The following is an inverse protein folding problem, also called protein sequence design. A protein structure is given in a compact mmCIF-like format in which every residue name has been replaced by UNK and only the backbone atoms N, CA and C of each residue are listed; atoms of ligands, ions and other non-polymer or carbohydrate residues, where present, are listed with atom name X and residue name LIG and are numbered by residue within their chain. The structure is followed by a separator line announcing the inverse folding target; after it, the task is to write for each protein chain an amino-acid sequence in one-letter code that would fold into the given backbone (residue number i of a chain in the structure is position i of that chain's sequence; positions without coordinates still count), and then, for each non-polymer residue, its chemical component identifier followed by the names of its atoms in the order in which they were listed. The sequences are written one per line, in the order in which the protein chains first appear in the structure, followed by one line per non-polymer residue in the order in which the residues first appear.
data_IF_310716311377
#
_entry.id   IF_310716311377
#
_cell.length_a   1.000
_cell.length_b   1.000
_cell.length_c   1.000
_cell.angle_alpha   90.00
_cell.angle_beta   90.00
_cell.angle_gamma   90.00
#
_symmetry.space_group_name_H-M   'P 1'
#
loop_
_entity.id
_entity.type
_entity.pdbx_description
1 polymer ?
#
# COMPACT_ATOMS: atom_id res chain seq x y z
N UNK A 1 18.52 9.02 -16.48
CA UNK A 1 17.83 8.38 -17.75
C UNK A 1 16.67 8.00 -16.82
N UNK A 2 15.29 8.26 -17.65
CA UNK A 2 13.92 7.71 -16.57
C UNK A 2 13.19 6.42 -17.54
N UNK A 3 13.78 5.41 -16.84
CA UNK A 3 13.35 4.00 -16.72
C UNK A 3 11.44 4.08 -17.87
N UNK A 4 11.33 3.49 -18.45
CA UNK A 4 9.73 3.58 -19.36
C UNK A 4 9.36 2.44 -18.78
N UNK A 5 7.89 2.19 -18.95
CA UNK A 5 7.27 0.63 -18.60
C UNK A 5 7.51 0.06 -19.81
N UNK A 6 7.81 -1.24 -19.54
CA UNK A 6 7.79 -2.30 -20.08
C UNK A 6 9.62 -2.48 -20.83
N UNK A 7 10.18 -1.32 -20.29
CA UNK A 7 11.47 -1.68 -20.74
C UNK A 7 12.48 -2.07 -20.10
N UNK A 8 13.22 -3.65 -19.96
CA UNK A 8 13.59 -4.17 -19.16
C UNK A 8 15.12 -2.77 -18.68
N UNK A 9 15.19 -3.17 -17.90
CA UNK A 9 17.02 -2.23 -17.13
C UNK A 9 17.27 -3.20 -16.02
N UNK A 10 18.95 -2.92 -15.70
CA UNK A 10 19.56 -4.05 -14.93
C UNK A 10 19.71 -3.59 -13.63
N UNK A 11 19.28 -4.08 -12.61
CA UNK A 11 19.06 -3.68 -10.84
C UNK A 11 20.67 -3.29 -10.63
N UNK A 12 20.80 -1.81 -10.42
CA UNK A 12 21.79 -0.47 -9.91
C UNK A 12 22.71 -1.79 -9.20
N UNK A 13 22.35 -2.25 -8.29
CA UNK A 13 23.14 -3.17 -7.24
C UNK A 13 24.15 -4.63 -7.79
N UNK A 14 23.09 -5.45 -8.51
CA UNK A 14 23.47 -6.70 -8.51
C UNK A 14 22.79 -7.16 -10.46
N UNK A 15 22.61 -6.25 -10.76
CA UNK A 15 22.22 -6.42 -12.74
C UNK A 15 21.62 -7.16 -13.12
N UNK A 16 20.30 -8.16 -11.86
CA UNK A 16 19.07 -8.97 -12.74
C UNK A 16 18.19 -7.75 -13.54
N UNK A 17 17.84 -8.53 -14.31
CA UNK A 17 16.79 -7.80 -15.02
C UNK A 17 15.35 -7.29 -14.19
N UNK A 18 15.23 -6.07 -14.39
CA UNK A 18 13.86 -5.54 -13.51
C UNK A 18 13.16 -5.12 -15.11
N UNK A 19 11.68 -4.34 -14.33
CA UNK A 19 10.74 -3.97 -15.43
C UNK A 19 9.89 -2.97 -14.48
N UNK A 20 9.39 -1.90 -15.02
CA UNK A 20 8.36 -1.16 -14.55
C UNK A 20 7.08 -1.79 -15.25
N UNK A 21 5.72 -1.81 -14.32
CA UNK A 21 4.70 -2.35 -15.44
C UNK A 21 3.75 -1.01 -14.94
N UNK A 22 4.07 -0.23 -14.01
CA UNK A 22 3.24 1.04 -14.04
C UNK A 22 3.99 2.52 -14.11
N UNK A 23 3.33 3.32 -14.72
CA UNK A 23 3.55 4.67 -14.37
C UNK A 23 3.55 5.54 -13.06
N UNK A 24 2.95 4.91 -12.01
CA UNK A 24 2.60 5.75 -11.20
C UNK A 24 3.74 5.40 -10.03
N UNK A 25 4.38 4.07 -9.87
CA UNK A 25 5.45 3.29 -9.34
C UNK A 25 6.64 4.58 -9.28
N UNK A 26 7.71 4.88 -8.19
CA UNK A 26 8.28 5.76 -8.35
C UNK A 26 9.66 4.58 -8.01
N UNK A 27 9.62 3.08 -8.02
CA UNK A 27 10.96 2.67 -6.90
C UNK A 27 10.21 0.84 -7.68
N UNK A 28 11.15 0.24 -7.54
CA UNK A 28 10.88 -1.57 -8.06
C UNK A 28 11.89 -2.10 -7.19
N UNK A 29 11.55 -3.18 -6.31
CA UNK A 29 12.48 -3.30 -5.07
C UNK A 29 12.72 -4.60 -5.79
N UNK A 30 13.74 -5.11 -6.22
CA UNK A 30 14.93 -6.09 -6.65
C UNK A 30 14.38 -7.29 -5.88
N UNK A 31 14.06 -8.30 -6.93
CA UNK A 31 13.55 -9.86 -6.14
C UNK A 31 14.99 -10.77 -5.52
N UNK A 32 16.14 -10.26 -6.36
CA UNK A 32 17.19 -10.90 -5.59
C UNK A 32 18.03 -10.39 -4.47
N UNK A 33 18.44 -8.58 -4.80
CA UNK A 33 18.81 -8.08 -4.17
C UNK A 33 18.73 -6.97 -3.04
N UNK A 34 17.08 -6.86 -2.99
CA UNK A 34 16.43 -6.12 -2.13
C UNK A 34 16.56 -4.86 -2.03
N UNK A 35 17.51 -4.28 -2.94
CA UNK A 35 17.84 -2.88 -3.62
C UNK A 35 16.56 -1.78 -4.09
N UNK A 36 16.20 -0.99 -3.88
CA UNK A 36 15.30 0.00 -4.62
C UNK A 36 15.58 0.46 -5.87
N UNK A 37 14.79 0.32 -6.50
CA UNK A 37 15.36 0.67 -8.08
C UNK A 37 14.60 2.07 -8.13
N UNK A 38 15.06 3.31 -8.50
CA UNK A 38 14.60 4.09 -8.86
C UNK A 38 13.99 4.08 -10.25
N UNK A 39 12.78 4.38 -10.68
CA UNK A 39 12.35 4.99 -12.28
C UNK A 39 13.27 6.49 -12.72
N UNK A 40 13.10 7.33 -11.74
CA UNK A 40 14.31 8.09 -12.14
C UNK A 40 15.36 7.61 -11.85
N UNK A 41 16.01 7.48 -12.83
CA UNK A 41 18.14 7.24 -12.21
C UNK A 41 18.19 7.94 -11.48
N UNK A 42 18.71 7.85 -10.12
CA UNK A 42 19.51 8.57 -9.57
C UNK A 42 21.04 7.93 -9.78
N UNK A 43 22.00 9.36 -9.41
CA UNK A 43 23.21 8.96 -9.54
C UNK A 43 24.11 8.71 -8.62
N UNK A 44 23.39 7.74 -7.87
CA UNK A 44 23.90 6.89 -7.03
C UNK A 44 24.82 5.62 -7.31
N UNK A 45 25.88 5.58 -6.96
CA UNK A 45 26.39 4.31 -7.12
C UNK A 45 25.84 2.70 -6.89
N UNK A 46 24.90 2.97 -5.38
CA UNK A 46 24.67 1.73 -5.21
C UNK A 46 23.46 2.27 -4.60
N UNK A 47 22.03 1.41 -4.54
CA UNK A 47 20.85 2.02 -3.95
C UNK A 47 20.96 1.41 -2.69
N UNK A 48 19.73 2.16 -1.93
CA UNK A 48 19.30 1.52 -0.74
C UNK A 48 18.71 0.16 -0.86
N UNK A 49 18.81 -0.66 0.27
CA UNK A 49 18.39 -2.12 0.26
C UNK A 49 17.35 -2.26 1.31
N UNK A 50 16.51 -2.56 0.96
CA UNK A 50 15.14 -2.82 2.27
C UNK A 50 15.24 -4.53 2.98
N UNK A 51 14.43 -4.04 4.10
CA UNK A 51 14.11 -5.34 4.72
C UNK A 51 13.13 -6.61 4.22
N UNK A 52 13.32 -7.45 4.23
CA UNK A 52 12.29 -8.62 3.11
C UNK A 52 11.00 -8.34 3.89
N UNK A 53 9.85 -8.55 3.34
CA UNK A 53 8.30 -8.77 3.99
C UNK A 53 8.45 -9.90 4.72
N UNK A 54 7.33 -10.08 5.80
CA UNK A 54 7.21 -11.13 6.57
C UNK A 54 6.24 -12.17 6.10
N UNK A 55 6.87 -13.48 5.30
CA UNK A 55 5.71 -14.23 4.89
C UNK A 55 5.11 -14.75 5.60
N UNK A 56 3.55 -13.70 6.01
CA UNK A 56 2.91 -14.31 7.29
C UNK A 56 1.29 -14.68 5.99
N UNK A 57 1.05 -16.38 6.03
CA UNK A 57 0.11 -16.54 5.54
C UNK A 57 -1.22 -15.74 4.14
N UNK A 58 -0.05 -14.98 3.55
CA UNK A 58 -0.96 -14.78 2.43
C UNK A 58 -0.75 -15.93 1.19
N UNK A 59 -2.05 -16.21 0.75
CA UNK A 59 -2.02 -16.80 -0.70
C UNK A 59 -1.68 -15.54 -1.98
N UNK A 60 -2.11 -14.29 -1.70
CA UNK A 60 -1.30 -13.51 -2.99
C UNK A 60 0.16 -13.03 -2.88
N UNK A 61 0.73 -12.90 -4.07
CA UNK A 61 1.86 -12.18 -4.52
C UNK A 61 2.40 -11.75 -5.86
N UNK A 62 3.37 -10.74 -6.05
CA UNK A 62 3.66 -10.02 -7.13
C UNK A 62 3.41 -10.72 -8.10
N UNK A 63 2.51 -10.77 -8.81
CA UNK A 63 2.38 -11.36 -10.26
C UNK A 63 1.32 -12.38 -10.14
N UNK A 64 0.40 -12.00 -8.80
CA UNK A 64 -1.13 -13.11 -8.87
C UNK A 64 -1.74 -11.86 -10.16
N UNK A 65 -2.83 -12.64 -10.53
CA UNK A 65 -3.75 -12.24 -10.92
C UNK A 65 -5.45 -12.73 -10.29
N UNK A 66 -6.28 -11.71 -11.20
CA UNK A 66 -7.80 -11.71 -10.56
C UNK A 66 -8.91 -11.38 -11.58
N UNK A 67 -9.44 -10.71 -11.51
CA UNK A 67 -11.02 -10.30 -11.56
C UNK A 67 -11.33 -9.50 -10.47
N UNK A 68 -11.91 -8.27 -10.94
CA UNK A 68 -12.63 -7.83 -10.22
C UNK A 68 -13.54 -6.69 -10.90
N UNK A 69 -15.35 -6.97 -10.52
CA UNK A 69 -16.01 -6.41 -11.56
C UNK A 69 -15.89 -6.71 -13.24
N UNK A 70 -15.59 -7.76 -13.30
CA UNK A 70 -15.65 -8.40 -15.06
C UNK A 70 -14.17 -7.62 -15.40
N UNK A 71 -13.09 -6.99 -14.94
CA UNK A 71 -11.82 -6.61 -14.86
C UNK A 71 -10.86 -7.50 -14.32
N UNK A 72 -9.81 -7.68 -15.58
CA UNK A 72 -8.78 -8.38 -15.20
C UNK A 72 -7.84 -7.42 -14.50
N UNK A 73 -6.84 -8.18 -13.42
CA UNK A 73 -5.88 -7.13 -12.75
C UNK A 73 -4.67 -8.51 -12.76
N UNK A 74 -3.91 -7.12 -12.33
CA UNK A 74 -2.30 -8.06 -12.45
C UNK A 74 -2.11 -7.37 -10.86
N UNK A 75 -1.34 -8.16 -9.58
CA UNK A 75 -0.56 -7.69 -8.56
C UNK A 75 0.54 -6.96 -8.98
N UNK A 76 1.37 -6.10 -9.03
CA UNK A 76 2.86 -5.47 -9.18
C UNK A 76 3.69 -5.36 -7.91
N UNK A 77 2.83 -5.07 -6.68
CA UNK A 77 3.55 -4.46 -5.63
C UNK A 77 2.81 -4.76 -4.29
N UNK A 78 3.15 -4.44 -3.19
CA UNK A 78 2.71 -4.58 -1.92
C UNK A 78 2.90 -4.15 -1.04
N UNK A 79 2.46 -2.75 0.38
CA UNK A 79 3.23 -2.35 1.57
C UNK A 79 2.55 -3.63 2.33
N UNK A 80 3.37 -4.67 3.29
CA UNK A 80 3.37 -5.19 4.51
C UNK A 80 3.27 -3.95 5.45
N UNK A 81 1.90 -3.62 5.90
CA UNK A 81 1.85 -2.61 7.26
C UNK A 81 1.92 -3.54 8.50
N UNK A 82 3.08 -3.33 9.21
CA UNK A 82 2.92 -3.85 10.94
C UNK A 82 2.86 -3.03 11.71
N UNK A 83 1.36 -3.23 12.36
CA UNK A 83 1.01 -3.00 14.13
C UNK A 83 1.19 -3.34 14.75
N UNK A 84 1.03 -2.61 16.40
CA UNK A 84 0.69 -3.20 17.74
C UNK A 84 0.27 -4.76 17.50
N UNK A 85 -0.88 -4.72 16.79
CA UNK A 85 -1.84 -5.96 17.27
C UNK A 85 -2.00 -7.04 15.95
N UNK A 86 -1.03 -6.76 15.02
CA UNK A 86 -1.30 -7.55 13.52
C UNK A 86 -0.46 -6.79 12.42
N UNK A 87 -0.83 -6.92 11.39
CA UNK A 87 -0.52 -6.63 10.02
C UNK A 87 -1.72 -6.50 8.96
N UNK A 88 -1.39 -5.81 7.85
CA UNK A 88 -2.39 -5.45 6.85
C UNK A 88 -1.60 -5.47 5.37
N UNK A 89 -1.71 -6.19 4.56
CA UNK A 89 -1.36 -6.42 3.28
C UNK A 89 -2.26 -5.39 2.40
N UNK A 90 -1.04 -4.18 1.89
CA UNK A 90 -1.82 -3.59 0.47
C UNK A 90 -1.50 -3.89 -0.75
N UNK A 91 -1.61 -4.66 -0.99
CA UNK A 91 -1.39 -5.55 -2.74
C UNK A 91 -1.87 -4.18 -3.93
N UNK A 92 -0.68 -3.55 -4.68
CA UNK A 92 -0.97 -2.83 -5.00
C UNK A 92 -1.12 -3.50 -6.90
N UNK A 93 -2.84 -3.34 -7.58
CA UNK A 93 -3.11 -4.17 -8.64
C UNK A 93 -3.27 -3.32 -9.74
N UNK A 94 -3.30 -3.45 -10.78
CA UNK A 94 -3.30 -2.42 -12.86
C UNK A 94 -4.33 -3.47 -12.76
N UNK A 95 -5.35 -3.00 -13.63
CA UNK A 95 -6.60 -2.96 -14.17
C UNK A 95 -6.01 -3.40 -15.86
N UNK A 96 -6.26 -4.34 -16.77
CA UNK A 96 -5.69 -3.98 -18.23
C UNK A 96 -6.81 -3.29 -18.43
N UNK A 97 -7.32 -2.35 -18.20
CA UNK A 97 -7.75 -0.93 -18.73
C UNK A 97 -6.67 0.15 -18.28
N UNK A 98 -5.95 -0.42 -17.66
CA UNK A 98 -4.75 0.57 -16.69
C UNK A 98 -4.86 1.14 -15.65
N UNK A 99 -6.37 1.25 -14.96
CA UNK A 99 -6.31 1.62 -14.02
C UNK A 99 -5.59 1.26 -13.15
N UNK A 100 -5.64 1.85 -11.79
CA UNK A 100 -4.62 1.36 -10.64
C UNK A 100 -6.06 1.32 -9.34
N UNK A 101 -5.90 0.27 -8.13
CA UNK A 101 -6.50 0.00 -6.99
C UNK A 101 -5.57 -0.95 -5.90
N UNK A 102 -5.92 -1.00 -4.77
CA UNK A 102 -5.14 -1.47 -3.72
C UNK A 102 -6.14 -2.89 -3.79
N UNK A 103 -5.66 -3.73 -3.33
CA UNK A 103 -6.42 -5.13 -2.82
C UNK A 103 -5.95 -5.46 -1.13
N UNK A 104 -6.61 -5.31 -0.26
CA UNK A 104 -6.36 -5.45 0.82
C UNK A 104 -6.25 -6.93 0.85
N UNK A 105 -5.31 -7.37 1.94
CA UNK A 105 -5.33 -8.56 2.74
C UNK A 105 -5.15 -8.70 4.35
N UNK A 106 -5.97 -9.14 4.84
CA UNK A 106 -5.44 -9.21 6.74
C UNK A 106 -6.77 -10.08 7.37
N UNK A 107 -6.37 -10.90 8.27
CA UNK A 107 -7.33 -11.80 8.67
C UNK A 107 -8.08 -12.46 8.27
N UNK A 108 -8.27 -12.74 6.83
CA UNK A 108 -8.42 -13.63 6.19
C UNK A 108 -9.81 -13.12 5.10
N UNK A 109 -9.94 -11.33 5.88
CA UNK A 109 -10.78 -10.85 4.73
C UNK A 109 -10.06 -9.88 3.65
N UNK A 110 -10.59 -9.70 2.73
CA UNK A 110 -10.50 -8.87 1.11
C UNK A 110 -10.94 -8.28 1.36
N UNK A 111 -10.56 -7.00 0.18
CA UNK A 111 -11.33 -5.78 -0.04
C UNK A 111 -10.37 -5.25 -1.08
N UNK A 112 -11.29 -4.11 -1.90
CA UNK A 112 -10.88 -3.80 -3.17
C UNK A 112 -11.12 -1.85 -2.25
N UNK A 113 -9.79 -1.28 -2.75
CA UNK A 113 -9.87 0.08 -2.09
C UNK A 113 -9.10 1.19 -2.92
N UNK A 114 -9.63 2.31 -3.01
CA UNK A 114 -9.02 3.49 -3.46
C UNK A 114 -8.14 4.26 -2.69
N UNK A 115 -6.92 5.30 -3.33
CA UNK A 115 -6.15 6.29 -2.47
C UNK A 115 -7.31 7.67 -2.96
N UNK A 116 -7.05 8.33 -1.81
CA UNK A 116 -7.35 9.39 -1.97
C UNK A 116 -6.61 10.53 -1.33
N UNK A 117 -6.40 11.57 -2.02
CA UNK A 117 -5.44 12.49 -1.58
C UNK A 117 -6.61 13.99 -0.74
N UNK A 118 -7.54 13.60 -0.76
CA UNK A 118 -8.44 15.29 -0.22
C UNK A 118 -9.19 14.93 0.86
N UNK A 119 -8.68 15.32 1.92
CA UNK A 119 -9.51 15.40 3.30
C UNK A 119 -8.54 16.39 4.32
N UNK A 120 -9.31 17.05 4.90
CA UNK A 120 -9.00 18.53 5.75
C UNK A 120 -8.09 17.69 7.29
N UNK A 121 -6.98 17.95 7.62
CA UNK A 121 -6.60 16.77 8.83
C UNK A 121 -7.40 16.80 10.01
N UNK A 122 -7.95 18.16 10.27
CA UNK A 122 -9.14 18.25 11.24
C UNK A 122 -10.06 17.70 11.56
N UNK A 123 -10.41 16.80 10.43
CA UNK A 123 -11.74 15.80 10.29
C UNK A 123 -11.32 14.64 11.14
N UNK A 124 -9.85 14.09 11.36
CA UNK A 124 -9.28 13.44 12.03
C UNK A 124 -8.96 13.44 13.65
N UNK A 125 -9.05 14.94 13.67
CA UNK A 125 -8.48 15.23 15.29
C UNK A 125 -9.24 14.44 16.42
N UNK A 126 -8.70 14.00 17.65
CA UNK A 126 -8.97 13.41 18.74
C UNK A 126 -10.24 12.26 18.23
N UNK A 127 -9.75 11.83 17.26
CA UNK A 127 -9.72 10.33 16.94
C UNK A 127 -10.14 9.35 17.89
N UNK A 128 -11.81 9.31 18.17
CA UNK A 128 -11.67 7.84 19.03
C UNK A 128 -13.26 6.77 18.53
N UNK A 129 -13.06 5.72 19.15
CA UNK A 129 -14.48 4.86 18.13
C UNK A 129 -15.48 5.64 18.64
N UNK A 130 -16.38 5.49 17.42
CA UNK A 130 -17.77 5.85 17.56
C UNK A 130 -17.64 7.44 16.75
N UNK A 131 -16.69 7.77 16.91
CA UNK A 131 -16.69 9.20 15.85
C UNK A 131 -16.70 8.94 14.42
N UNK A 132 -18.03 10.02 14.60
CA UNK A 132 -18.01 9.96 12.61
C UNK A 132 -17.50 10.82 11.80
N UNK A 133 -17.05 10.59 10.80
CA UNK A 133 -16.62 11.85 9.64
C UNK A 133 -17.26 11.47 8.32
N UNK A 134 -17.57 12.29 7.39
CA UNK A 134 -17.38 12.63 6.41
C UNK A 134 -15.95 12.19 5.24
N UNK A 135 -15.98 11.00 4.48
CA UNK A 135 -14.91 11.25 3.23
C UNK A 135 -15.80 11.41 1.95
N UNK A 136 -15.51 12.01 1.14
CA UNK A 136 -16.05 11.94 -0.62
C UNK A 136 -17.57 11.77 -0.06
N UNK A 137 -18.26 12.42 0.55
CA UNK A 137 -19.76 12.51 1.23
C UNK A 137 -20.40 11.51 1.57
N UNK A 138 -19.40 10.39 2.03
CA UNK A 138 -19.77 8.97 2.58
C UNK A 138 -19.61 9.11 4.41
N UNK A 139 -20.51 9.00 4.58
CA UNK A 139 -20.45 9.03 6.15
C UNK A 139 -19.78 7.40 6.52
N UNK A 140 -18.86 7.88 7.69
CA UNK A 140 -18.17 6.45 8.51
C UNK A 140 -18.39 6.76 9.75
N UNK A 141 -18.44 5.76 10.55
CA UNK A 141 -17.94 5.71 12.05
C UNK A 141 -16.54 4.60 12.28
N UNK A 142 -16.14 5.45 13.27
CA UNK A 142 -14.35 5.00 13.51
C UNK A 142 -14.34 3.87 14.49
N UNK A 143 -14.21 2.83 14.03
CA UNK A 143 -14.30 1.32 14.45
C UNK A 143 -12.61 1.51 15.78
N UNK A 144 -11.78 1.33 15.33
CA UNK A 144 -10.56 0.93 15.74
C UNK A 144 -9.54 2.18 15.34
N UNK A 145 -8.49 1.94 16.05
CA UNK A 145 -7.32 2.62 15.81
C UNK A 145 -5.87 1.94 16.16
N UNK A 146 -4.94 1.59 15.19
CA UNK A 146 -3.73 0.97 15.29
C UNK A 146 -2.11 1.95 15.33
N UNK A 147 -1.32 1.10 16.43
CA UNK A 147 -0.09 2.00 16.08
C UNK A 147 0.66 1.35 15.20
N UNK A 148 1.22 2.01 13.63
CA UNK A 148 2.17 1.39 13.09
C UNK A 148 3.72 1.58 13.85
N UNK A 149 4.02 0.00 13.36
CA UNK A 149 5.94 -0.18 14.17
C UNK A 149 6.49 0.09 12.38
N UNK A 150 5.97 -0.64 12.01
CA UNK A 150 7.01 -0.69 10.81
C UNK A 150 6.20 -1.38 9.08
N UNK A 151 6.34 -0.37 8.08
CA UNK A 151 6.13 -1.04 6.98
C UNK A 151 7.27 -1.91 5.95
N UNK A 152 6.90 -2.98 5.36
CA UNK A 152 7.93 -3.62 4.40
C UNK A 152 7.37 -3.53 2.97
N UNK A 153 7.85 -3.55 2.12
CA UNK A 153 7.32 -3.72 0.72
C UNK A 153 8.05 -4.90 -0.50
N UNK A 154 7.57 -5.31 -1.00
CA UNK A 154 8.01 -5.57 -2.32
C UNK A 154 7.57 -5.40 -3.94
N UNK A 155 8.19 -5.82 -4.75
CA UNK A 155 7.74 -5.45 -6.55
C UNK A 155 7.61 -3.89 -6.41
N UNK A 156 6.75 -3.53 -6.92
CA UNK A 156 6.55 -2.12 -7.72
C UNK A 156 6.12 -0.88 -6.21
N UNK A 157 6.80 -0.03 -6.27
CA UNK A 157 6.10 0.95 -4.88
C UNK A 157 6.92 2.58 -5.07
N UNK A 158 6.16 2.83 -4.39
CA UNK A 158 6.64 4.53 -4.16
C UNK A 158 7.16 4.15 -2.62
N UNK A 159 8.31 4.68 -2.51
CA UNK A 159 9.03 4.81 -1.35
C UNK A 159 8.47 5.55 -0.39
N UNK A 160 7.90 7.00 -0.42
CA UNK A 160 7.48 7.70 0.59
C UNK A 160 7.11 7.27 1.94
N UNK A 161 6.88 6.08 1.46
CA UNK A 161 5.81 6.00 3.14
C UNK A 161 7.01 4.79 3.68
N UNK A 162 7.83 4.23 2.89
CA UNK A 162 9.17 2.86 3.66
C UNK A 162 9.94 3.65 4.41
N UNK A 163 10.16 4.62 4.89
CA UNK A 163 10.91 5.57 5.82
C UNK A 163 9.95 5.94 7.50
N UNK A 164 8.30 6.01 6.59
CA UNK A 164 7.94 6.74 7.97
C UNK A 164 7.59 5.58 9.16
N UNK A 165 7.77 5.91 10.48
CA UNK A 165 7.34 5.31 11.63
C UNK A 165 6.83 5.76 12.57
N UNK A 166 5.72 5.02 12.97
CA UNK A 166 5.35 5.91 14.28
C UNK A 166 4.00 6.40 13.67
N UNK A 167 3.17 6.01 12.49
CA UNK A 167 2.18 6.75 12.37
C UNK A 167 0.94 6.16 12.68
N UNK A 168 -0.32 6.89 13.01
CA UNK A 168 -1.89 5.72 13.40
C UNK A 168 -2.32 5.50 12.25
N UNK A 169 -3.28 4.63 12.16
CA UNK A 169 -4.04 4.28 10.92
C UNK A 169 -5.09 3.46 11.27
N UNK A 170 -6.35 5.17 11.41
CA UNK A 170 -7.89 4.74 11.73
C UNK A 170 -8.52 3.83 10.55
N UNK A 171 -9.51 2.70 10.94
CA UNK A 171 -9.95 1.74 10.57
C UNK A 171 -11.46 2.74 10.79
N UNK A 172 -12.75 2.99 9.85
CA UNK A 172 -13.48 3.21 9.68
C UNK A 172 -14.49 2.15 8.55
N UNK A 173 -15.89 1.72 9.32
CA UNK A 173 -16.75 1.01 8.58
C UNK A 173 -18.61 2.10 8.25
N UNK A 174 -18.86 1.81 7.48
CA UNK A 174 -20.27 1.67 7.41
C UNK A 174 -20.95 0.71 7.14
N UNK A 175 -22.74 1.30 7.41
CA UNK A 175 -23.64 0.22 8.04
C UNK A 175 -23.76 -0.35 6.30
N UNK A 176 -23.67 -0.03 5.42
CA UNK A 176 -23.51 -0.52 3.95
C UNK A 176 -22.26 -1.28 3.64
N UNK A 177 -21.51 -1.40 4.29
CA UNK A 177 -20.61 -2.24 4.70
C UNK A 177 -19.13 -2.20 3.90
N UNK A 178 -19.08 -0.33 3.25
CA UNK A 178 -17.58 0.31 2.49
C UNK A 178 -16.85 0.58 4.24
N UNK A 179 -15.91 0.63 3.66
CA UNK A 179 -14.79 0.76 4.64
C UNK A 179 -13.44 2.06 4.29
N UNK A 180 -13.29 2.55 5.12
CA UNK A 180 -12.12 3.81 5.10
C UNK A 180 -10.95 3.36 5.97
N UNK A 181 -10.01 3.68 5.56
CA UNK A 181 -8.31 3.10 5.69
C UNK A 181 -7.86 4.56 6.33
N UNK A 182 -7.43 5.30 7.13
CA UNK A 182 -6.71 6.54 7.29
C UNK A 182 -5.60 6.62 8.13
N UNK A 183 -4.29 6.46 7.52
CA UNK A 183 -2.64 6.48 8.09
C UNK A 183 -2.87 8.05 8.02
N UNK A 184 -2.21 8.31 9.25
CA UNK A 184 -2.13 9.94 9.67
C UNK A 184 -1.09 9.55 10.35
N UNK A 185 -0.01 10.31 9.31
CA UNK A 185 1.94 10.05 10.24
C UNK A 185 1.98 11.66 10.89
N UNK A 186 3.50 11.29 11.97
CA UNK A 186 3.55 12.36 12.61
C UNK A 186 4.45 13.03 11.90
N UNK A 187 4.49 14.76 12.29
CA UNK A 187 5.18 15.07 11.55
C UNK A 187 6.39 15.24 11.77
N UNK A 188 7.75 14.87 10.95
CA UNK A 188 9.08 15.34 11.62
C UNK A 188 9.05 16.84 12.29
N UNK A 189 9.69 17.09 13.18
CA UNK A 189 10.07 18.07 14.02
C UNK A 189 10.90 19.05 13.72
N UNK A 190 11.74 18.47 12.33
CA UNK A 190 12.73 18.61 11.82
C UNK A 190 13.44 20.26 11.09
N UNK A 191 13.55 21.46 12.17
CA UNK A 191 14.03 22.58 11.57
C UNK A 191 12.98 23.49 10.82
N UNK A 192 11.57 23.44 10.75
CA UNK A 192 10.54 23.98 10.20
C UNK A 192 10.77 25.42 10.97
N UNK A 193 10.64 26.49 10.50
CA UNK A 193 10.72 27.78 10.65
C UNK A 193 9.83 28.14 11.67
N UNK A 194 9.66 28.30 13.17
CA UNK A 194 8.49 28.91 14.06
C UNK A 194 7.49 29.86 13.20
N UNK A 195 5.79 29.00 13.36
CA UNK A 195 4.49 29.46 13.02
C UNK A 195 4.47 29.20 11.62
N UNK A 196 4.63 27.92 10.87
CA UNK A 196 4.66 27.38 9.74
C UNK A 196 3.73 26.30 10.43
N UNK A 197 2.92 25.71 10.66
CA UNK A 197 1.84 24.60 10.91
C UNK A 197 1.89 23.71 9.47
N UNK A 198 3.19 22.90 9.64
CA UNK A 198 2.76 21.65 8.32
C UNK A 198 1.67 20.61 8.17
N UNK A 199 0.85 21.15 7.96
CA UNK A 199 -0.14 19.78 7.88
C UNK A 199 0.21 18.26 8.36
N UNK A 200 0.05 17.44 8.82
CA UNK A 200 0.10 16.40 8.97
C UNK A 200 -0.19 15.45 8.01
N UNK A 201 0.89 14.93 7.47
CA UNK A 201 0.53 14.15 5.98
C UNK A 201 -0.46 12.88 6.18
N UNK A 202 -1.71 12.92 5.41
CA UNK A 202 -2.79 11.96 5.31
C UNK A 202 -2.92 10.95 4.42
N UNK A 203 -3.04 9.50 4.67
CA UNK A 203 -3.49 8.73 3.46
C UNK A 203 -4.43 8.01 3.58
N UNK A 204 -5.03 8.26 2.71
CA UNK A 204 -6.75 7.60 2.78
C UNK A 204 -7.07 6.87 1.95
N UNK A 205 -7.90 5.77 1.92
CA UNK A 205 -7.98 4.70 0.91
C UNK A 205 -9.85 4.30 1.63
N UNK A 206 -10.57 4.45 0.38
CA UNK A 206 -11.88 3.58 0.85
C UNK A 206 -12.35 2.55 -0.39
N UNK A 207 -13.37 1.89 -0.20
CA UNK A 207 -13.45 0.74 -0.77
C UNK A 207 -14.21 -0.51 0.23
N UNK A 208 -14.86 -1.42 -0.25
CA UNK A 208 -15.03 -2.27 -0.15
C UNK A 208 -14.76 -3.76 0.49
N UNK A 209 -15.23 -4.55 1.46
CA UNK A 209 -15.09 -6.12 1.14
C UNK A 209 -15.71 -6.22 0.06
N UNK A 210 -14.75 -7.57 -0.55
CA UNK A 210 -15.02 -8.77 -1.45
C UNK A 210 -14.68 -9.69 -1.08
N UNK A 211 -15.48 -11.19 -1.81
CA UNK A 211 -15.09 -12.49 -1.20
C UNK A 211 -14.03 -13.08 -2.31
N UNK A 212 -13.37 -13.70 -1.42
CA UNK A 212 -12.37 -14.38 -1.88
C UNK A 212 -12.20 -14.67 -2.93
N UNK A 213 -13.60 -15.86 -3.41
CA UNK A 213 -13.76 -16.77 -4.44
C UNK A 213 -14.34 -15.82 -5.70
N UNK A 214 -14.71 -14.63 -5.21
CA UNK A 214 -14.93 -13.60 -6.66
C UNK A 214 -14.01 -13.01 -7.14
N UNK A 215 -12.71 -12.98 -6.50
CA UNK A 215 -11.30 -12.47 -7.11
C UNK A 215 -11.01 -13.18 -8.42
N UNK A 216 -11.46 -14.29 -8.53
CA UNK A 216 -11.05 -15.76 -9.04
C UNK A 216 -9.39 -15.69 -9.36
N UNK A 217 -8.45 -15.48 -8.18
CA UNK A 217 -6.78 -15.37 -7.88
C UNK A 217 -6.28 -16.56 -8.74
N UNK A 218 -5.81 -16.27 -9.41
CA UNK A 218 -4.69 -17.58 -10.25
C UNK A 218 -2.95 -16.87 -9.66
N UNK A 219 -2.34 -17.64 -10.21
CA UNK A 219 -0.28 -17.52 -9.63
C UNK A 219 -0.21 -17.15 -8.41
N UNK A 220 -1.37 -17.88 -7.53
CA UNK A 220 -1.25 -17.75 -5.84
C UNK A 220 -0.09 -18.60 -5.32
N UNK A 221 0.32 -18.44 -3.90
CA UNK A 221 0.91 -19.24 -2.77
C UNK A 221 0.23 -20.42 -3.00
N UNK A 222 1.08 -21.93 -3.05
CA UNK A 222 0.54 -22.95 -2.13
C UNK A 222 0.94 -22.81 -0.66
N UNK A 223 0.02 -23.11 0.04
CA UNK A 223 0.07 -23.84 1.43
C UNK A 223 0.18 -25.35 1.56
N UNK A 224 1.05 -26.36 1.31
CA UNK A 224 0.17 -27.57 2.12
C UNK A 224 0.06 -28.29 2.88
N UNK A 225 -0.09 -27.24 3.80
CA UNK A 225 -1.25 -27.70 5.00
C UNK A 225 -3.04 -26.90 4.80
N UNK A 226 -3.08 -26.52 3.62
CA UNK A 226 -4.46 -26.21 3.36
C UNK A 226 -5.13 -26.76 2.27
N UNK A 227 -4.77 -28.25 2.19
CA UNK A 227 -5.55 -29.05 0.98
C UNK A 227 -6.59 -30.27 2.14
#
# INVERSE_FOLDING_TARGET
MLQKVGQFFGCVNCKRSLVFRTEQANCVICTNCRALNYRLSIPEKEAPVTEKVKEEMSVIRVGTTGTFREIKFEVVGRYQYLFKDGYRNHWQIVFSDGRESWLGDWAGNYSIFQAHNNTVAETFANAVPGKKVEINKISFELEMLDEHRLTLAEGEVNDLVLGLKGFISLFFINPSGAMALVNIYPQKKADAPKGVYQTPRIEIFTGNYVEFSSLNLQNTRNYDDWR
#
